data_IF_508397695150
#
_entry.id   IF_508397695150
#
_cell.length_a   1.000
_cell.length_b   1.000
_cell.length_c   1.000
_cell.angle_alpha   90.00
_cell.angle_beta   90.00
_cell.angle_gamma   90.00
#
_symmetry.space_group_name_H-M   'P 1'
#
loop_
_entity.id
_entity.type
_entity.pdbx_description
1 polymer ?
#
# COMPACT_ATOMS: atom_id res chain seq x y z
N UNK A 1 9.00 -21.11 6.63
CA UNK A 1 9.65 -19.43 7.32
C UNK A 1 10.49 -19.83 8.59
N UNK A 2 11.65 -19.45 8.60
CA UNK A 2 12.23 -19.94 9.39
C UNK A 2 12.66 -19.03 10.76
N UNK A 3 11.89 -17.77 11.04
CA UNK A 3 11.55 -16.56 11.94
C UNK A 3 10.59 -16.79 12.65
N UNK A 4 10.77 -17.44 13.99
CA UNK A 4 9.75 -17.57 14.85
C UNK A 4 10.27 -16.21 16.26
N UNK A 5 9.18 -15.93 16.73
CA UNK A 5 9.55 -15.32 17.81
C UNK A 5 9.84 -15.31 18.90
N UNK A 6 10.92 -14.72 19.57
CA UNK A 6 11.38 -15.64 21.21
C UNK A 6 9.95 -15.97 21.82
N UNK A 7 9.94 -16.68 22.68
CA UNK A 7 8.83 -17.02 23.30
C UNK A 7 8.55 -16.23 24.64
N UNK A 8 9.50 -15.36 24.97
CA UNK A 8 8.52 -14.49 25.80
C UNK A 8 7.77 -13.17 25.50
N UNK A 9 7.90 -12.94 24.02
CA UNK A 9 7.06 -12.34 23.13
C UNK A 9 5.63 -12.61 23.10
N UNK A 10 4.74 -12.47 23.97
CA UNK A 10 3.10 -11.98 23.94
C UNK A 10 2.70 -12.58 22.15
N UNK A 11 1.64 -13.73 22.38
CA UNK A 11 1.22 -13.86 20.80
C UNK A 11 0.59 -12.88 20.96
N UNK A 12 -0.25 -12.11 19.50
CA UNK A 12 -0.80 -11.07 19.15
C UNK A 12 -2.32 -11.86 19.55
N UNK A 13 -3.45 -10.65 19.76
CA UNK A 13 -4.45 -10.88 20.60
C UNK A 13 -5.52 -11.17 19.21
N UNK A 14 -4.98 -11.23 17.95
CA UNK A 14 -5.75 -11.72 16.93
C UNK A 14 -4.75 -12.31 15.79
N UNK A 15 -5.70 -12.96 14.89
CA UNK A 15 -5.08 -13.79 13.95
C UNK A 15 -4.63 -12.64 12.97
N UNK A 16 -3.29 -12.68 11.86
CA UNK A 16 -2.56 -11.80 11.02
C UNK A 16 -3.40 -12.08 9.85
N UNK A 17 -3.94 -11.59 8.90
CA UNK A 17 -4.82 -11.64 7.86
C UNK A 17 -3.52 -11.79 6.55
N UNK A 18 -4.14 -12.68 6.22
CA UNK A 18 -3.12 -13.03 4.82
C UNK A 18 -4.27 -12.91 3.70
N UNK A 19 -5.39 -13.40 3.70
CA UNK A 19 -5.79 -13.05 2.38
C UNK A 19 -6.43 -11.70 1.99
N UNK A 20 -5.29 -10.34 2.66
CA UNK A 20 -6.50 -8.98 2.80
C UNK A 20 -4.68 -8.28 1.16
N UNK A 21 -5.26 -7.86 0.42
CA UNK A 21 -4.40 -7.63 -0.18
C UNK A 21 -3.76 -5.93 0.46
N UNK A 22 -2.27 -6.12 0.50
CA UNK A 22 -1.59 -4.55 1.10
C UNK A 22 -2.32 -3.19 0.62
N UNK A 23 -2.76 -2.86 -0.11
CA UNK A 23 -3.28 -1.45 -0.44
C UNK A 23 -4.78 -1.72 0.02
N UNK A 24 -5.68 -2.69 0.34
CA UNK A 24 -7.41 -2.16 1.43
C UNK A 24 -6.47 -2.56 2.84
N UNK A 25 -5.48 -3.29 3.06
CA UNK A 25 -5.42 -3.35 4.62
C UNK A 25 -4.77 -1.82 5.31
N UNK A 26 -3.96 -0.86 3.94
CA UNK A 26 -3.41 0.35 4.76
C UNK A 26 -4.34 1.24 4.33
N UNK A 27 -5.47 1.22 3.07
CA UNK A 27 -6.08 2.37 3.05
C UNK A 27 -7.69 2.36 3.03
N UNK A 28 -7.59 0.92 3.98
CA UNK A 28 -9.22 1.08 4.23
C UNK A 28 -9.03 0.52 5.96
N UNK A 29 -10.47 1.48 6.15
CA UNK A 29 -10.97 1.65 7.66
C UNK A 29 -11.49 0.75 8.29
N UNK A 30 -11.88 -0.26 7.27
CA UNK A 30 -11.88 -1.86 8.14
C UNK A 30 -11.52 -2.39 8.96
N UNK A 31 -10.13 -2.34 8.92
CA UNK A 31 -8.53 -2.50 9.28
C UNK A 31 -8.02 -2.54 10.41
N UNK A 32 -9.14 -1.63 10.94
CA UNK A 32 -8.26 -1.02 12.17
C UNK A 32 -7.10 0.33 12.29
N UNK A 33 -7.12 1.11 10.92
CA UNK A 33 -6.48 2.15 10.67
C UNK A 33 -7.11 3.32 11.31
N UNK A 34 -6.80 4.73 11.65
CA UNK A 34 -6.93 5.79 11.89
C UNK A 34 -7.84 6.36 10.57
N UNK A 35 -9.44 6.66 10.67
CA UNK A 35 -10.05 7.49 9.57
C UNK A 35 -8.95 8.31 8.70
N UNK A 36 -9.21 7.96 7.23
CA UNK A 36 -8.51 8.97 5.97
C UNK A 36 -8.51 10.17 6.45
N UNK A 37 -10.14 10.42 6.28
CA UNK A 37 -10.44 12.02 6.45
C UNK A 37 -10.19 12.84 7.81
N UNK A 38 -9.96 11.96 8.67
CA UNK A 38 -9.06 12.95 9.78
C UNK A 38 -7.39 12.22 10.01
N UNK A 39 -6.74 11.66 9.06
CA UNK A 39 -5.27 11.30 9.31
C UNK A 39 -4.72 13.08 8.67
N UNK A 40 -3.46 13.26 9.10
CA UNK A 40 -2.35 13.86 8.76
C UNK A 40 -1.85 13.16 6.84
N UNK A 41 -1.85 14.21 5.93
CA UNK A 41 -1.11 14.37 4.88
C UNK A 41 -0.34 13.51 5.04
N UNK A 42 0.03 11.86 4.81
CA UNK A 42 1.24 11.20 4.59
C UNK A 42 2.40 11.47 3.84
N UNK A 43 2.15 12.18 2.96
CA UNK A 43 3.48 12.65 2.01
C UNK A 43 3.04 14.30 1.82
N UNK A 44 4.31 15.00 2.78
CA UNK A 44 4.65 16.40 2.32
C UNK A 44 5.85 16.72 1.72
N UNK A 45 5.69 17.25 0.56
CA UNK A 45 6.82 17.93 0.10
C UNK A 45 7.73 19.21 0.84
N UNK A 46 8.94 18.50 1.56
CA UNK A 46 9.87 19.56 2.35
C UNK A 46 9.92 20.86 1.52
N UNK A 47 9.95 20.74 0.29
CA UNK A 47 10.78 21.82 -0.37
C UNK A 47 9.41 23.26 -0.72
N UNK A 48 8.27 22.02 -0.96
CA UNK A 48 7.59 23.33 -1.33
C UNK A 48 6.25 23.54 -0.38
N UNK A 49 6.42 22.53 0.01
CA UNK A 49 4.93 22.66 1.70
C UNK A 49 3.76 21.49 0.57
N UNK A 50 3.95 21.11 -0.39
CA UNK A 50 2.89 20.37 -1.07
C UNK A 50 2.49 18.98 -0.41
N UNK A 51 1.34 18.84 -0.34
CA UNK A 51 1.02 17.84 0.98
C UNK A 51 -0.14 17.28 -0.19
N UNK A 52 -0.04 15.47 0.35
CA UNK A 52 -1.40 14.44 -0.26
C UNK A 52 -2.05 14.36 1.14
N UNK A 53 -3.78 14.55 0.75
CA UNK A 53 -4.06 14.04 1.81
C UNK A 53 -3.98 12.36 1.50
N UNK A 54 -4.55 11.68 2.85
CA UNK A 54 -4.75 10.21 2.82
C UNK A 54 -5.68 9.71 1.92
N UNK A 55 -6.83 10.75 1.95
CA UNK A 55 -8.03 10.26 0.83
C UNK A 55 -7.11 10.05 -0.84
N UNK A 56 -6.79 11.56 -1.28
CA UNK A 56 -6.49 11.71 -2.44
C UNK A 56 -5.06 10.29 -2.86
N UNK A 57 -4.58 10.38 -1.80
CA UNK A 57 -3.41 8.88 -2.11
C UNK A 57 -4.06 7.86 -1.88
N UNK A 58 -5.41 7.84 -1.34
CA UNK A 58 -6.12 6.22 -2.18
C UNK A 58 -6.68 6.28 -3.26
N UNK A 59 -6.97 7.44 -3.89
CA UNK A 59 -7.66 7.61 -5.48
C UNK A 59 -6.49 7.55 -6.20
N UNK A 60 -5.51 8.36 -5.82
CA UNK A 60 -4.42 8.21 -6.86
C UNK A 60 -3.77 6.51 -7.05
N UNK A 61 -4.09 5.82 -6.35
CA UNK A 61 -2.95 4.57 -6.41
C UNK A 61 -3.81 3.66 -6.91
N UNK A 62 -5.69 3.91 -6.65
CA UNK A 62 -6.58 3.19 -7.61
C UNK A 62 -6.59 3.39 -8.99
N UNK A 63 -6.42 4.71 -9.29
CA UNK A 63 -6.22 5.30 -10.66
C UNK A 63 -4.69 5.08 -11.04
N UNK A 64 -3.56 5.02 -10.43
CA UNK A 64 -2.85 4.08 -10.97
C UNK A 64 -2.47 2.89 -11.52
N UNK A 65 -3.07 1.87 -10.18
CA UNK A 65 -3.49 0.86 -10.79
C UNK A 65 -4.47 0.50 -12.07
N UNK A 66 -5.16 0.85 -12.08
CA UNK A 66 -6.40 0.78 -13.14
C UNK A 66 -5.42 1.04 -15.03
N UNK A 67 -4.32 2.52 -14.82
CA UNK A 67 -4.29 3.26 -15.77
C UNK A 67 -2.34 2.01 -16.18
N UNK A 68 -1.81 1.11 -14.62
CA UNK A 68 -0.98 0.09 -15.29
C UNK A 68 -1.64 -0.98 -15.75
N UNK A 69 -2.60 -1.68 -15.16
CA UNK A 69 -2.81 -2.87 -15.74
C UNK A 69 -3.87 -2.62 -17.26
N UNK A 70 -3.90 -1.55 -17.77
CA UNK A 70 -4.82 -1.11 -18.89
C UNK A 70 -3.30 -0.54 -19.63
N UNK A 71 -2.22 -0.34 -19.77
CA UNK A 71 -1.14 -0.32 -20.12
C UNK A 71 -0.24 -1.47 -20.62
N UNK A 72 0.13 -2.13 -19.56
CA UNK A 72 0.72 -3.38 -19.55
C UNK A 72 0.41 -4.55 -19.04
N UNK A 73 -1.63 -4.67 -19.36
CA UNK A 73 -2.14 -5.66 -19.52
C UNK A 73 -1.81 -6.77 -18.34
N UNK A 74 -1.30 -6.01 -16.82
CA UNK A 74 -1.37 -6.84 -15.98
C UNK A 74 -2.80 -7.14 -15.62
N UNK A 75 -2.67 -8.70 -14.87
CA UNK A 75 -4.51 -9.14 -14.22
C UNK A 75 -3.58 -9.46 -13.13
N UNK A 76 -4.79 -9.20 -11.76
CA UNK A 76 -4.19 -9.78 -10.77
C UNK A 76 -4.54 -11.66 -10.75
N UNK A 77 -3.49 -12.11 -10.26
CA UNK A 77 -3.47 -13.47 -10.19
C UNK A 77 -3.20 -14.25 -11.32
N UNK A 78 -2.74 -13.59 -12.47
CA UNK A 78 -3.01 -14.52 -13.72
C UNK A 78 -1.11 -13.97 -14.18
N UNK A 79 -0.79 -15.06 -14.80
CA UNK A 79 0.39 -15.18 -15.26
C UNK A 79 2.00 -15.09 -13.86
N UNK A 80 3.26 -15.22 -14.21
CA UNK A 80 4.38 -14.90 -13.30
C UNK A 80 4.53 -13.86 -12.37
N UNK A 81 5.08 -13.77 -10.83
CA UNK A 81 4.57 -11.91 -10.38
C UNK A 81 6.21 -11.30 -10.60
N UNK A 82 7.08 -12.32 -11.66
CA UNK A 82 8.23 -11.90 -12.07
C UNK A 82 8.26 -11.21 -13.31
N UNK A 83 7.06 -11.74 -14.23
CA UNK A 83 6.49 -10.67 -14.97
C UNK A 83 5.84 -9.52 -15.08
N UNK A 84 5.80 -9.19 -13.70
CA UNK A 84 5.00 -7.81 -13.01
C UNK A 84 5.72 -7.14 -12.05
N UNK A 85 6.76 -7.10 -12.42
CA UNK A 85 8.00 -6.01 -12.14
C UNK A 85 8.37 -5.15 -13.19
N UNK A 86 7.88 -3.74 -12.40
CA UNK A 86 8.00 -1.89 -12.77
C UNK A 86 8.83 -1.54 -11.94
N UNK A 87 10.28 -0.68 -12.96
CA UNK A 87 10.93 -0.44 -12.58
C UNK A 87 10.60 1.02 -13.01
N UNK A 88 10.81 1.79 -11.74
CA UNK A 88 10.69 3.07 -11.17
C UNK A 88 11.54 3.81 -11.55
N UNK A 89 11.59 4.90 -12.20
CA UNK A 89 13.15 5.80 -12.47
C UNK A 89 12.70 7.74 -12.17
N UNK A 90 12.71 7.76 -10.97
CA UNK A 90 12.72 9.19 -10.31
C UNK A 90 14.13 10.24 -9.82
N UNK A 91 14.10 10.65 -11.07
CA UNK A 91 15.09 11.79 -10.84
C UNK A 91 14.69 12.69 -9.75
N UNK A 92 15.90 13.07 -8.87
CA UNK A 92 15.36 13.84 -7.78
C UNK A 92 16.37 15.30 -8.20
N UNK A 93 15.69 15.95 -9.40
CA UNK A 93 16.14 17.20 -9.69
C UNK A 93 15.95 18.77 -8.91
#
# INVERSE_FOLDING_TARGET
MPFYAPDWVPKLPFDIPDSIPINKFILDENYGRHPLGYSRPPFTCGLTGKEYSALEVKERVEFLARGLSQELGFLPNQGSEWDKVIGLFSVNT
#
